data_IF_868934348899
#
_entry.id   IF_868934348899
#
_cell.length_a   1.000
_cell.length_b   1.000
_cell.length_c   1.000
_cell.angle_alpha   90.00
_cell.angle_beta   90.00
_cell.angle_gamma   90.00
#
_symmetry.space_group_name_H-M   'P 1'
#
loop_
_entity.id
_entity.type
_entity.pdbx_description
1 polymer ?
#
# COMPACT_ATOMS: atom_id res chain seq x y z
N UNK A 1 -8.16 -22.70 -5.31
CA UNK A 1 -8.19 -21.58 -5.11
C UNK A 1 -6.33 -21.02 -5.42
N UNK A 2 -5.94 -20.45 -6.55
CA UNK A 2 -4.51 -19.89 -6.80
C UNK A 2 -3.71 -19.19 -6.04
N UNK A 3 -2.66 -19.09 -5.81
CA UNK A 3 -1.87 -18.03 -4.62
C UNK A 3 -2.53 -16.62 -5.02
N UNK A 4 -2.87 -16.51 -6.42
CA UNK A 4 -3.20 -15.09 -6.82
C UNK A 4 -4.59 -14.92 -6.39
N UNK A 5 -5.09 -15.34 -6.43
CA UNK A 5 -6.89 -15.67 -5.82
C UNK A 5 -6.76 -15.43 -4.53
N UNK A 6 -5.96 -15.94 -3.46
CA UNK A 6 -5.79 -15.83 -2.44
C UNK A 6 -5.14 -14.76 -2.06
N UNK A 7 -4.67 -14.31 -2.51
CA UNK A 7 -4.18 -12.35 -2.48
C UNK A 7 -5.07 -12.09 -2.71
N UNK A 8 -5.97 -11.53 -4.11
CA UNK A 8 -7.07 -10.61 -4.23
C UNK A 8 -8.01 -10.97 -3.12
N UNK A 9 -8.31 -12.26 -3.09
CA UNK A 9 -9.41 -12.39 -1.59
C UNK A 9 -9.28 -11.97 -0.67
N UNK A 10 -7.74 -11.89 0.11
CA UNK A 10 -7.46 -11.06 1.24
C UNK A 10 -7.20 -9.58 1.13
N UNK A 11 -6.83 -9.20 0.54
CA UNK A 11 -6.78 -7.57 0.11
C UNK A 11 -8.24 -7.53 -0.05
N UNK A 12 -9.11 -7.53 -0.57
CA UNK A 12 -10.35 -7.02 -1.05
C UNK A 12 -10.98 -7.62 0.09
N UNK A 13 -10.93 -8.56 1.00
CA UNK A 13 -11.57 -8.79 2.49
C UNK A 13 -10.69 -7.59 3.35
N UNK A 14 -10.40 -6.81 3.12
CA UNK A 14 -9.53 -5.30 3.86
C UNK A 14 -9.78 -4.28 3.17
N UNK A 15 -10.54 -4.31 2.16
CA UNK A 15 -11.38 -2.50 1.34
C UNK A 15 -9.96 -2.75 0.21
N UNK A 16 -9.27 -2.87 0.26
CA UNK A 16 -7.96 -2.98 -1.23
C UNK A 16 -8.36 -3.12 -2.61
N UNK A 17 -8.86 -2.14 -3.35
CA UNK A 17 -8.70 -2.62 -4.85
C UNK A 17 -7.71 -2.99 -5.34
N UNK A 18 -7.55 -4.29 -6.02
CA UNK A 18 -6.41 -5.19 -7.07
C UNK A 18 -6.42 -5.33 -8.05
N UNK A 19 -5.82 -4.63 -9.00
CA UNK A 19 -5.69 -5.27 -10.38
C UNK A 19 -4.00 -6.07 -10.54
N UNK A 20 -4.11 -6.89 -11.35
CA UNK A 20 -2.71 -7.86 -11.69
C UNK A 20 -2.40 -7.83 -13.16
N UNK A 21 -0.96 -7.38 -13.26
CA UNK A 21 -0.44 -7.81 -14.28
C UNK A 21 0.36 -8.35 -14.49
N UNK A 22 0.00 -9.69 -15.69
CA UNK A 22 0.84 -10.92 -16.08
C UNK A 22 2.00 -10.89 -16.68
N UNK A 23 3.36 -11.13 -16.32
CA UNK A 23 4.47 -11.57 -16.96
C UNK A 23 4.79 -12.78 -17.34
N UNK A 24 5.95 -12.75 -18.53
CA UNK A 24 5.92 -14.78 -18.53
C UNK A 24 6.33 -15.21 -17.10
N UNK A 25 6.93 -15.25 -16.30
CA UNK A 25 7.52 -15.67 -15.23
C UNK A 25 7.00 -14.66 -13.74
N UNK A 26 5.90 -13.40 -13.98
CA UNK A 26 5.65 -13.19 -13.01
C UNK A 26 4.23 -12.12 -12.96
N UNK A 27 3.85 -12.00 -11.60
CA UNK A 27 2.68 -11.48 -11.62
C UNK A 27 2.71 -10.17 -10.60
N UNK A 28 2.74 -9.21 -10.89
CA UNK A 28 2.56 -7.77 -10.45
C UNK A 28 0.98 -7.55 -10.19
N UNK A 29 1.33 -7.29 -8.63
CA UNK A 29 -0.08 -6.52 -8.11
C UNK A 29 -0.07 -5.24 -7.46
N UNK A 30 -1.09 -4.65 -7.58
CA UNK A 30 -1.43 -3.25 -7.98
C UNK A 30 -2.75 -2.93 -6.63
N UNK A 31 -2.40 -2.95 -5.64
CA UNK A 31 -3.23 -2.78 -4.50
C UNK A 31 -3.58 -1.09 -4.47
N UNK A 32 -4.87 -0.88 -4.39
CA UNK A 32 -5.02 0.90 -4.14
C UNK A 32 -6.41 0.70 -3.38
N UNK A 33 -6.26 1.61 -2.22
CA UNK A 33 -6.97 1.92 -1.47
C UNK A 33 -6.93 3.57 -1.03
N UNK A 34 -8.40 4.53 -0.93
CA UNK A 34 -8.18 5.98 -0.35
C UNK A 34 -7.85 5.60 1.31
N UNK A 35 -6.97 6.67 1.51
CA UNK A 35 -6.86 6.87 2.90
C UNK A 35 -7.98 7.37 3.55
N UNK A 36 -7.84 7.77 4.80
CA UNK A 36 -9.06 8.32 5.74
C UNK A 36 -9.22 9.77 5.22
N UNK A 37 -8.02 10.68 5.02
CA UNK A 37 -8.40 12.04 4.20
C UNK A 37 -8.42 11.95 3.06
N UNK A 38 -8.81 11.03 2.26
CA UNK A 38 -9.33 10.48 1.00
C UNK A 38 -8.16 10.34 0.16
N UNK A 39 -6.20 10.70 0.53
CA UNK A 39 -6.07 10.37 -0.78
C UNK A 39 -5.64 9.32 -1.02
N UNK A 40 -5.39 9.07 -2.84
CA UNK A 40 -5.31 7.86 -3.38
C UNK A 40 -4.05 6.97 -3.44
N UNK A 41 -4.43 6.04 -2.05
CA UNK A 41 -3.16 5.27 -2.17
C UNK A 41 -2.76 3.77 -2.40
N UNK A 42 -1.41 3.90 -3.09
CA UNK A 42 -1.02 2.71 -4.01
C UNK A 42 0.19 2.14 -3.92
N UNK A 43 -0.05 0.24 -3.34
CA UNK A 43 1.09 -0.77 -3.07
C UNK A 43 1.36 -1.18 -4.41
N UNK A 44 2.67 -1.76 -5.10
CA UNK A 44 2.83 -2.07 -6.11
C UNK A 44 3.65 -3.14 -5.67
N UNK A 45 3.50 -4.47 -5.45
CA UNK A 45 4.40 -5.55 -5.33
C UNK A 45 4.63 -6.96 -6.57
N UNK A 46 5.74 -7.36 -6.97
CA UNK A 46 5.92 -8.50 -7.94
C UNK A 46 5.96 -9.79 -7.17
N UNK A 47 4.93 -10.58 -7.61
CA UNK A 47 5.17 -12.47 -7.61
C UNK A 47 6.04 -13.14 -8.97
N UNK A 48 7.23 -13.61 -8.32
CA UNK A 48 8.46 -14.34 -9.80
C UNK A 48 7.84 -15.62 -9.46
N UNK A 49 7.92 -16.14 -10.31
CA UNK A 49 7.55 -17.92 -10.55
C UNK A 49 6.45 -18.18 -9.33
N UNK A 50 5.31 -17.84 -9.22
CA UNK A 50 4.91 -18.09 -7.78
C UNK A 50 4.95 -17.88 -6.40
N UNK A 51 5.98 -17.34 -6.54
CA UNK A 51 6.92 -17.59 -4.98
C UNK A 51 6.16 -16.67 -4.06
N UNK A 52 5.18 -16.86 -3.48
CA UNK A 52 5.02 -16.55 -1.82
C UNK A 52 5.20 -15.86 -1.29
N UNK A 53 6.92 -16.53 -0.66
CA UNK A 53 7.08 -15.77 0.09
C UNK A 53 8.64 -14.51 0.01
N UNK A 54 8.55 -14.52 -1.44
CA UNK A 54 9.36 -13.41 -2.25
C UNK A 54 8.38 -12.28 -1.88
N UNK A 55 7.41 -12.53 -2.53
CA UNK A 55 6.14 -11.85 -2.77
C UNK A 55 5.57 -11.14 -1.49
N UNK A 56 5.77 -11.95 -0.36
CA UNK A 56 5.52 -11.37 1.44
C UNK A 56 6.61 -10.52 2.01
N UNK A 57 7.89 -10.68 1.11
CA UNK A 57 8.99 -10.11 1.44
C UNK A 57 9.25 -8.65 0.84
N UNK A 58 8.95 -8.59 -0.38
CA UNK A 58 8.62 -7.60 -1.42
C UNK A 58 7.58 -6.36 -0.36
N UNK A 59 6.55 -7.00 -0.06
CA UNK A 59 5.58 -6.39 0.72
C UNK A 59 6.47 -5.77 2.04
N UNK A 60 6.88 -6.56 3.15
CA UNK A 60 7.06 -6.07 4.40
C UNK A 60 8.52 -4.84 3.89
N UNK A 61 9.84 -4.99 3.07
CA UNK A 61 10.51 -4.26 2.50
C UNK A 61 9.27 -2.74 2.02
N UNK A 62 8.22 -2.88 1.88
CA UNK A 62 7.54 -1.49 1.58
C UNK A 62 6.96 -1.20 2.91
N UNK A 63 6.28 -2.06 3.50
CA UNK A 63 6.06 -1.64 4.48
C UNK A 63 7.36 -1.08 6.09
N UNK A 64 8.18 -1.71 6.33
CA UNK A 64 9.14 -1.30 6.68
C UNK A 64 10.13 -0.24 6.54
N UNK A 65 9.75 0.14 4.89
CA UNK A 65 10.66 1.49 4.66
C UNK A 65 9.93 2.50 4.01
N UNK A 66 8.22 2.10 4.65
CA UNK A 66 7.32 3.64 4.32
C UNK A 66 7.91 4.45 5.83
N UNK A 67 8.10 5.63 5.44
CA UNK A 67 8.40 6.64 6.53
C UNK A 67 7.42 7.64 6.21
N UNK A 68 6.43 7.73 7.54
CA UNK A 68 4.83 9.07 7.13
C UNK A 68 5.49 10.21 6.67
N UNK A 69 6.38 10.81 7.68
CA UNK A 69 6.77 12.18 7.54
C UNK A 69 7.37 12.14 5.93
N UNK A 70 8.29 11.39 5.73
CA UNK A 70 9.05 11.48 4.29
C UNK A 70 7.56 11.31 3.46
N UNK A 71 6.53 10.52 3.34
CA UNK A 71 5.74 10.58 2.00
C UNK A 71 4.64 11.69 2.47
N UNK A 72 4.07 12.27 3.78
CA UNK A 72 4.03 13.63 4.09
C UNK A 72 4.08 14.82 3.60
N UNK A 73 5.58 14.80 3.65
CA UNK A 73 6.78 16.06 2.87
C UNK A 73 6.43 15.72 1.26
N UNK A 74 5.77 14.70 0.46
CA UNK A 74 5.70 15.23 -1.29
C UNK A 74 4.51 16.08 -0.97
N UNK A 75 3.51 15.76 -0.21
CA UNK A 75 2.25 16.62 0.03
C UNK A 75 1.82 18.15 0.54
N UNK A 76 3.10 18.47 1.01
CA UNK A 76 3.27 19.66 1.45
C UNK A 76 4.00 20.56 0.19
N UNK A 77 3.04 21.66 0.55
CA UNK A 77 2.76 22.80 -0.70
C UNK A 77 4.60 23.96 -0.27
N UNK A 78 4.85 24.71 -0.94
CA UNK A 78 5.83 25.64 -0.69
C UNK A 78 5.21 26.95 -0.04
N UNK A 79 3.82 27.02 0.55
CA UNK A 79 3.48 27.76 1.68
C UNK A 79 3.26 27.00 2.90
N UNK A 80 4.17 26.15 3.00
CA UNK A 80 3.92 25.14 4.60
C UNK A 80 2.54 24.36 4.55
N UNK A 81 1.46 24.51 3.50
CA UNK A 81 -0.01 23.59 4.09
C UNK A 81 -0.05 22.17 2.64
N UNK A 82 -1.18 21.68 2.65
CA UNK A 82 -1.35 20.60 2.23
C UNK A 82 -1.40 21.27 0.79
N UNK A 83 -0.85 20.61 -0.68
CA UNK A 83 -1.20 20.53 -1.78
C UNK A 83 -2.01 19.34 -2.38
N UNK A 84 -2.52 20.13 -3.86
CA UNK A 84 -3.40 18.78 -4.84
C UNK A 84 -4.52 17.59 -3.68
N UNK A 85 -5.03 18.52 -2.65
CA UNK A 85 -6.11 18.15 -2.01
C UNK A 85 -5.83 17.10 -0.83
N UNK A 86 -4.39 17.24 -0.51
CA UNK A 86 -4.21 16.93 0.89
C UNK A 86 -5.02 18.18 1.72
N UNK A 87 -4.59 17.58 3.34
CA UNK A 87 -5.19 18.63 4.18
C UNK A 87 -4.25 19.73 4.78
N UNK A 88 -5.13 20.75 5.08
CA UNK A 88 -4.41 22.04 5.23
C UNK A 88 -3.17 22.10 6.33
N UNK A 89 -3.81 21.76 7.28
CA UNK A 89 -2.87 21.28 8.52
C UNK A 89 -1.29 20.21 7.94
N UNK A 90 -0.61 20.50 8.04
CA UNK A 90 0.42 19.29 8.34
C UNK A 90 0.27 18.34 9.03
N UNK A 91 0.22 18.75 10.21
CA UNK A 91 -0.18 17.31 11.04
C UNK A 91 -1.20 16.55 10.81
N UNK A 92 -2.45 16.70 9.98
CA UNK A 92 -3.60 16.18 9.39
C UNK A 92 -2.64 15.52 8.34
N UNK A 93 -1.75 15.63 7.50
CA UNK A 93 -1.19 14.82 6.14
C UNK A 93 -0.75 13.86 7.11
N UNK A 94 0.36 14.37 8.08
CA UNK A 94 0.95 13.36 8.90
C UNK A 94 0.12 12.12 9.76
N UNK A 95 -0.67 12.82 10.09
CA UNK A 95 -1.71 11.37 10.34
C UNK A 95 -2.06 10.32 9.56
N UNK A 96 -2.51 11.41 8.31
CA UNK A 96 -2.93 10.12 7.36
C UNK A 96 -1.91 9.25 6.51
N UNK A 97 -0.76 9.60 6.59
CA UNK A 97 0.44 8.64 6.23
C UNK A 97 0.82 7.97 7.11
N UNK A 98 0.25 8.21 8.68
CA UNK A 98 0.48 6.99 9.88
C UNK A 98 -0.70 5.76 9.28
N UNK A 99 -1.68 6.36 8.88
CA UNK A 99 -3.00 5.54 9.04
C UNK A 99 -2.65 4.72 7.97
N UNK A 100 -1.86 5.23 6.20
CA UNK A 100 -1.56 4.73 5.52
C UNK A 100 -0.51 2.94 5.59
N UNK A 101 0.28 3.68 6.53
CA UNK A 101 1.40 2.79 7.47
C UNK A 101 0.91 1.22 7.87
N UNK A 102 -0.57 1.51 8.75
CA UNK A 102 -1.36 0.93 9.55
C UNK A 102 -1.97 -0.35 8.41
N UNK A 103 -2.65 0.25 7.46
CA UNK A 103 -2.89 0.09 6.33
C UNK A 103 -2.53 -1.50 5.54
N UNK A 104 -1.08 -0.68 5.54
CA UNK A 104 0.09 -1.86 4.58
C UNK A 104 0.66 -2.99 5.89
N UNK A 105 0.88 -2.58 6.88
CA UNK A 105 0.91 -3.65 8.39
C UNK A 105 -0.45 -4.42 8.17
N UNK A 106 -1.55 -3.88 7.92
CA UNK A 106 -2.64 -5.09 8.55
C UNK A 106 -2.56 -5.93 6.97
N UNK A 107 -2.63 -5.43 5.67
CA UNK A 107 -2.33 -6.18 4.44
C UNK A 107 -1.00 -7.44 4.95
N UNK A 108 -0.11 -6.79 5.11
CA UNK A 108 0.90 -7.78 5.27
C UNK A 108 1.07 -8.64 6.54
N UNK A 109 -0.25 -8.65 7.78
CA UNK A 109 0.27 -9.53 9.13
C UNK A 109 -0.71 -10.52 8.56
N UNK A 110 -2.01 -9.88 7.93
CA UNK A 110 -2.93 -10.88 7.02
C UNK A 110 -2.61 -11.90 5.99
N UNK A 111 -1.99 -11.62 5.33
CA UNK A 111 -1.25 -12.56 4.14
C UNK A 111 -0.70 -13.26 4.59
N UNK A 112 0.83 -12.91 5.94
CA UNK A 112 1.65 -13.83 6.61
C UNK A 112 1.06 -14.76 7.40
N UNK A 113 -0.48 -14.99 7.81
CA UNK A 113 -1.56 -15.75 8.27
C UNK A 113 -1.45 -17.38 7.82
N UNK A 114 -1.86 -16.34 5.99
CA UNK A 114 -2.35 -17.68 5.19
C UNK A 114 -1.36 -18.73 5.28
#
# INVERSE_FOLDING_TARGET
MTTTEQIIAVATGLGWQVSTTKHENSVVFDFQQYTPKGQDFNVSVEMKDGDFDGFLCGLENFYEGFDPDYEAYLWIGNDGHGKNGAPYYIKDIVTDMEEAEKMIETLYETLKKQ
#
